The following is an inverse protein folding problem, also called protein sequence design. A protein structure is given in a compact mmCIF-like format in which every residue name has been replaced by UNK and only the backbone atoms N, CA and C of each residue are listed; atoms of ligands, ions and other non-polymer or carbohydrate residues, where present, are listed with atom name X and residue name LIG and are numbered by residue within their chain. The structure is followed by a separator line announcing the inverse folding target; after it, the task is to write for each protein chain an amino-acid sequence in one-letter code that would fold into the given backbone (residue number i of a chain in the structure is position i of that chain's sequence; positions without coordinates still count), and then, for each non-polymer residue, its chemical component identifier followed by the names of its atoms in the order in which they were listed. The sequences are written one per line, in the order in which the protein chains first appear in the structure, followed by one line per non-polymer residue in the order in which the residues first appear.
data_IF_056511535228
#
_entry.id   IF_056511535228
#
_cell.length_a   1.000
_cell.length_b   1.000
_cell.length_c   1.000
_cell.angle_alpha   90.00
_cell.angle_beta   90.00
_cell.angle_gamma   90.00
#
_symmetry.space_group_name_H-M   'P 1'
#
loop_
_entity.id
_entity.type
_entity.pdbx_description
1 polymer ?
#
# COMPACT_ATOMS: atom_id res chain seq x y z
N UNK A 1 -16.11 -5.25 13.85
CA UNK A 1 -16.49 -6.83 13.42
C UNK A 1 -16.20 -6.11 11.68
N UNK A 2 -15.28 -6.52 10.66
CA UNK A 2 -15.76 -6.26 9.67
C UNK A 2 -16.55 -6.96 9.15
N UNK A 3 -17.26 -6.93 8.13
CA UNK A 3 -18.07 -8.05 7.56
C UNK A 3 -17.62 -8.37 6.70
N UNK A 4 -17.70 -9.53 6.34
CA UNK A 4 -17.37 -10.68 5.43
C UNK A 4 -17.70 -10.59 4.04
N UNK A 5 -16.45 -10.82 3.00
CA UNK A 5 -17.02 -10.94 1.97
C UNK A 5 -16.18 -12.06 1.03
N UNK A 6 -16.35 -11.96 -0.15
CA UNK A 6 -15.76 -13.14 -1.19
C UNK A 6 -14.57 -13.35 -0.91
N UNK A 7 -13.43 -12.42 -0.39
CA UNK A 7 -12.42 -12.60 -0.17
C UNK A 7 -12.01 -13.09 1.23
N UNK A 8 -13.07 -13.40 2.11
CA UNK A 8 -12.78 -13.82 3.62
C UNK A 8 -13.34 -15.27 3.57
N UNK A 9 -12.93 -15.81 4.63
CA UNK A 9 -13.72 -16.98 5.15
C UNK A 9 -15.21 -16.46 5.96
N UNK A 10 -16.23 -17.96 5.29
CA UNK A 10 -17.26 -17.43 5.86
C UNK A 10 -17.62 -17.37 7.20
N UNK A 11 -18.05 -16.64 7.55
CA UNK A 11 -18.34 -16.37 9.61
C UNK A 11 -17.47 -16.66 10.17
N UNK A 12 -16.06 -15.50 9.66
CA UNK A 12 -14.78 -15.57 9.97
C UNK A 12 -14.79 -14.27 10.49
N UNK A 13 -15.25 -13.05 10.04
CA UNK A 13 -15.54 -12.05 10.73
C UNK A 13 -14.54 -11.04 9.77
N UNK A 14 -14.40 -11.92 8.70
CA UNK A 14 -13.00 -10.61 7.57
C UNK A 14 -11.82 -11.09 7.41
N UNK A 15 -11.73 -12.81 7.65
CA UNK A 15 -10.30 -13.11 7.51
C UNK A 15 -9.98 -13.54 6.25
N UNK A 16 -9.18 -13.00 5.86
CA UNK A 16 -8.42 -13.66 4.33
C UNK A 16 -8.86 -14.62 3.84
N UNK A 17 -9.00 -15.29 2.71
CA UNK A 17 -8.56 -16.82 2.32
C UNK A 17 -7.05 -16.60 1.89
N UNK A 18 -6.36 -17.38 2.94
CA UNK A 18 -4.95 -17.25 2.82
C UNK A 18 -4.19 -19.04 2.41
N UNK A 19 -3.30 -19.04 1.70
CA UNK A 19 -2.92 -20.35 1.60
C UNK A 19 -2.12 -20.92 2.70
N UNK A 20 -2.12 -20.87 4.03
CA UNK A 20 -1.59 -21.24 5.27
C UNK A 20 -2.45 -21.53 5.48
N UNK A 21 -3.95 -21.44 5.42
CA UNK A 21 -5.49 -21.43 6.27
C UNK A 21 -5.54 -21.12 7.38
N UNK A 22 -5.09 -19.60 7.92
CA UNK A 22 -5.04 -18.93 9.20
C UNK A 22 -6.85 -18.43 8.82
N UNK A 23 -6.74 -18.65 10.18
CA UNK A 23 -8.27 -18.18 10.53
C UNK A 23 -8.53 -16.92 11.52
N UNK A 24 -7.20 -16.63 11.51
CA UNK A 24 -7.33 -15.69 13.14
C UNK A 24 -6.48 -14.59 12.66
N UNK A 25 -7.30 -13.17 12.71
CA UNK A 25 -7.04 -12.07 12.34
C UNK A 25 -5.68 -11.85 12.62
N UNK A 26 -5.49 -11.75 14.00
CA UNK A 26 -4.32 -10.97 14.65
C UNK A 26 -2.86 -12.38 13.55
N UNK A 27 -2.85 -13.61 13.99
CA UNK A 27 -2.21 -15.05 13.58
C UNK A 27 -1.82 -14.17 11.78
N UNK A 28 -2.82 -14.04 11.01
CA UNK A 28 -2.71 -13.58 9.70
C UNK A 28 -2.08 -12.11 9.65
N UNK A 29 -2.26 -10.76 10.15
CA UNK A 29 -1.28 -10.25 10.22
C UNK A 29 -0.06 -10.18 11.03
N UNK A 30 0.27 -10.85 11.72
CA UNK A 30 1.52 -11.71 11.69
C UNK A 30 1.99 -11.99 10.64
N UNK A 31 1.67 -12.77 9.80
CA UNK A 31 2.16 -13.50 9.25
C UNK A 31 2.38 -12.42 7.56
N UNK A 32 1.61 -11.80 7.51
CA UNK A 32 1.60 -10.42 6.70
C UNK A 32 2.89 -9.67 6.80
N UNK A 33 2.97 -9.50 8.18
CA UNK A 33 3.85 -8.36 8.46
C UNK A 33 5.47 -9.03 8.17
N UNK A 34 5.51 -10.56 8.70
CA UNK A 34 6.98 -10.89 8.59
C UNK A 34 7.43 -10.78 6.95
N UNK A 35 6.17 -11.73 5.81
CA UNK A 35 6.63 -11.61 4.65
C UNK A 35 6.78 -10.13 3.79
N UNK A 36 6.22 -8.88 4.21
CA UNK A 36 6.43 -7.72 4.24
C UNK A 36 7.71 -7.44 4.62
N UNK A 37 8.17 -7.75 5.70
CA UNK A 37 9.71 -7.12 6.43
C UNK A 37 10.77 -8.05 5.61
N UNK A 38 10.69 -8.83 5.04
CA UNK A 38 11.42 -10.02 3.78
C UNK A 38 11.57 -8.76 2.63
N UNK A 39 10.48 -8.10 2.05
CA UNK A 39 10.54 -8.17 0.86
C UNK A 39 11.36 -6.19 0.88
N UNK A 40 10.29 -5.80 2.31
CA UNK A 40 11.20 -4.76 2.55
C UNK A 40 13.03 -4.11 2.29
N UNK A 41 13.37 -5.40 3.07
CA UNK A 41 15.13 -5.63 3.26
C UNK A 41 15.73 -5.77 2.11
N UNK A 42 14.91 -6.45 0.76
CA UNK A 42 15.38 -6.58 -0.25
C UNK A 42 15.32 -5.07 -1.40
N UNK A 43 13.94 -4.61 -1.23
CA UNK A 43 13.93 -3.45 -1.82
C UNK A 43 14.76 -2.41 -1.60
N UNK A 44 15.42 -2.27 -0.52
CA UNK A 44 16.30 -1.22 -0.65
C UNK A 44 17.36 -1.29 -1.07
N UNK A 45 17.91 -2.41 -1.20
CA UNK A 45 19.39 -2.96 -1.91
C UNK A 45 19.35 -2.93 -3.36
N UNK A 46 17.73 -3.22 -3.87
CA UNK A 46 17.31 -2.93 -5.31
C UNK A 46 17.92 -1.46 -5.94
N UNK A 47 17.95 -0.95 -6.76
CA UNK A 47 18.05 0.44 -7.92
C UNK A 47 16.74 0.29 -7.85
N UNK A 48 16.41 1.59 -7.81
CA UNK A 48 14.86 2.17 -8.18
C UNK A 48 14.62 1.82 -9.63
N UNK A 49 13.42 1.32 -9.88
CA UNK A 49 13.21 1.19 -11.68
C UNK A 49 13.04 2.77 -12.05
N UNK A 50 13.04 2.45 -13.56
CA UNK A 50 12.66 3.44 -14.40
C UNK A 50 11.49 3.73 -14.50
N UNK A 51 10.70 3.11 -14.28
CA UNK A 51 9.44 3.60 -14.11
C UNK A 51 8.35 3.30 -12.86
N UNK A 52 8.32 4.09 -12.33
CA UNK A 52 7.40 3.80 -11.12
C UNK A 52 5.66 4.12 -11.02
N UNK A 53 5.57 3.51 -11.88
CA UNK A 53 4.24 3.32 -12.47
C UNK A 53 2.80 1.60 -11.67
N UNK A 54 1.95 1.61 -11.99
CA UNK A 54 1.05 0.88 -11.39
C UNK A 54 1.64 -0.93 -11.51
N UNK A 55 2.20 -1.16 -12.18
CA UNK A 55 3.04 -2.34 -12.42
C UNK A 55 3.63 -2.50 -11.93
N UNK A 56 4.70 -1.51 -11.01
CA UNK A 56 5.87 -1.64 -9.97
C UNK A 56 5.13 -1.71 -8.61
N UNK A 57 4.01 -0.65 -8.52
CA UNK A 57 3.37 -0.97 -7.57
C UNK A 57 2.41 -2.47 -7.16
N UNK A 58 1.62 -2.98 -8.42
CA UNK A 58 0.76 -4.10 -7.69
C UNK A 58 2.12 -5.52 -8.07
N UNK A 59 3.94 -5.09 -8.75
CA UNK A 59 4.34 -6.09 -8.38
C UNK A 59 5.56 -6.36 -6.71
N UNK A 60 5.41 -5.21 -6.65
CA UNK A 60 5.76 -4.91 -4.88
C UNK A 60 4.43 -5.46 -4.06
N UNK A 61 3.16 -5.72 -3.92
CA UNK A 61 2.07 -6.15 -3.65
C UNK A 61 2.07 -8.04 -4.05
N UNK A 62 2.53 -8.67 -4.97
CA UNK A 62 2.53 -9.62 -5.58
C UNK A 62 3.91 -10.27 -5.00
N UNK A 63 4.89 -9.50 -4.76
CA UNK A 63 6.47 -10.23 -4.22
C UNK A 63 6.29 -10.28 -2.83
N UNK A 64 5.29 -9.29 -2.35
CA UNK A 64 4.46 -9.25 -0.76
C UNK A 64 3.81 -10.46 -0.38
N UNK A 65 2.90 -10.89 -1.32
CA UNK A 65 1.53 -11.45 -0.65
C UNK A 65 0.73 -12.68 -2.01
N UNK A 66 1.77 -12.80 -3.00
CA UNK A 66 1.51 -13.82 -3.94
C UNK A 66 2.04 -14.81 -2.99
N UNK A 67 2.50 -15.59 -2.37
CA UNK A 67 2.71 -16.86 -1.61
C UNK A 67 1.35 -17.10 -0.64
N UNK A 68 1.44 -15.66 -0.35
CA UNK A 68 0.53 -15.92 1.04
C UNK A 68 -0.85 -15.59 1.20
N UNK A 69 -1.69 -14.92 0.21
CA UNK A 69 -2.83 -14.52 -0.40
C UNK A 69 -2.92 -14.32 -1.85
N UNK A 70 -2.74 -15.46 -2.64
CA UNK A 70 -3.01 -15.61 -4.22
C UNK A 70 -4.04 -14.99 -4.95
N UNK A 71 -5.07 -15.48 -3.56
CA UNK A 71 -6.66 -14.74 -4.25
C UNK A 71 -6.73 -13.21 -4.11
N UNK A 72 -5.95 -12.74 -3.76
CA UNK A 72 -5.89 -11.39 -3.96
C UNK A 72 -4.56 -10.27 -4.37
N UNK A 73 -3.42 -11.05 -3.92
CA UNK A 73 -2.29 -10.35 -4.46
C UNK A 73 -2.02 -9.92 -6.41
N UNK A 74 -1.88 -8.41 -5.91
CA UNK A 74 -1.39 -7.66 -6.76
C UNK A 74 -3.09 -7.41 -8.09
N UNK A 75 -3.87 -7.96 -7.38
CA UNK A 75 -5.37 -7.99 -8.02
C UNK A 75 -6.14 -6.90 -7.91
N UNK A 76 -6.42 -5.74 -8.26
CA UNK A 76 -7.52 -4.28 -7.97
C UNK A 76 -8.62 -4.93 -7.29
N UNK A 77 -8.71 -4.84 -6.16
CA UNK A 77 -10.39 -5.06 -5.48
C UNK A 77 -11.09 -4.54 -6.24
N UNK A 78 -12.36 -5.43 -6.29
CA UNK A 78 -13.93 -5.03 -6.91
C UNK A 78 -15.12 -5.18 -5.89
N UNK A 79 -14.87 -4.59 -4.43
CA UNK A 79 -15.37 -5.01 -3.64
C UNK A 79 -15.29 -2.94 -3.02
N UNK A 80 -16.30 -2.57 -2.09
CA UNK A 80 -16.01 -1.64 -1.49
C UNK A 80 -15.58 -2.01 0.29
N UNK A 81 -14.11 -0.78 0.42
CA UNK A 81 -14.07 -1.31 1.50
C UNK A 81 -13.51 0.85 2.32
N UNK A 82 -13.73 0.68 3.57
CA UNK A 82 -13.65 1.58 4.10
C UNK A 82 -12.82 1.92 5.03
N UNK A 83 -12.00 3.19 5.67
CA UNK A 83 -11.02 3.27 6.44
C UNK A 83 -11.40 2.47 8.12
N UNK A 84 -10.76 1.56 8.80
CA UNK A 84 -11.08 1.22 10.00
C UNK A 84 -11.06 2.29 11.08
N UNK A 85 -12.29 2.06 11.87
CA UNK A 85 -11.99 3.36 12.61
C UNK A 85 -13.10 4.45 12.46
N UNK A 86 -13.18 4.80 11.18
CA UNK A 86 -13.77 5.69 10.97
C UNK A 86 -14.79 6.11 10.02
N UNK A 87 -14.59 4.58 9.36
CA UNK A 87 -15.68 4.02 8.48
C UNK A 87 -15.85 5.01 6.95
N UNK A 88 -14.84 6.11 6.78
CA UNK A 88 -14.97 6.64 5.84
C UNK A 88 -14.96 5.68 4.62
N UNK A 89 -15.69 5.46 3.64
CA UNK A 89 -15.29 4.57 2.03
C UNK A 89 -14.11 5.43 1.57
N UNK A 90 -13.54 4.05 1.29
CA UNK A 90 -12.02 4.38 0.25
C UNK A 90 -12.89 4.29 -1.20
N UNK A 91 -12.21 5.30 -2.49
CA UNK A 91 -12.22 4.90 -3.83
C UNK A 91 -13.52 3.92 -4.40
N UNK A 92 -14.14 4.18 -5.25
CA UNK A 92 -15.49 2.64 -5.52
C UNK A 92 -14.71 2.28 -6.51
N UNK A 93 -14.66 0.56 -6.95
CA UNK A 93 -13.75 -0.17 -7.28
C UNK A 93 -14.00 0.27 -9.28
N UNK A 94 -14.91 1.02 -9.50
CA UNK A 94 -15.41 1.68 -10.58
C UNK A 94 -14.36 2.54 -10.84
N UNK A 95 -13.94 3.19 -10.16
CA UNK A 95 -12.80 4.15 -10.40
C UNK A 95 -11.60 4.01 -9.89
N UNK A 96 -11.27 2.91 -9.09
CA UNK A 96 -9.66 2.62 -8.97
C UNK A 96 -8.92 2.84 -10.13
N UNK A 97 -8.83 2.18 -11.05
CA UNK A 97 -7.71 2.11 -12.16
C UNK A 97 -7.73 3.47 -13.34
N UNK A 98 -8.96 4.50 -13.06
CA UNK A 98 -9.02 5.79 -13.59
C UNK A 98 -8.32 6.52 -12.63
N UNK A 99 -8.14 6.49 -11.11
CA UNK A 99 -7.69 7.41 -10.16
C UNK A 99 -5.95 6.87 -10.10
N UNK A 100 -5.84 5.52 -10.70
CA UNK A 100 -4.85 5.29 -10.47
C UNK A 100 -3.44 5.86 -11.99
N UNK A 101 -4.22 5.55 -12.79
CA UNK A 101 -3.66 6.23 -14.00
C UNK A 101 -3.34 7.69 -13.90
N UNK A 102 -4.24 8.12 -13.42
CA UNK A 102 -4.38 10.27 -13.55
C UNK A 102 -3.01 10.10 -11.98
N UNK A 103 -3.02 9.67 -10.75
CA UNK A 103 -1.86 9.55 -10.16
C UNK A 103 -0.63 9.17 -10.91
N UNK A 104 -0.43 8.30 -10.83
CA UNK A 104 1.45 7.87 -12.36
C UNK A 104 1.13 8.68 -12.99
N UNK A 105 0.48 9.24 -14.16
CA UNK A 105 0.31 10.23 -14.99
C UNK A 105 1.31 11.47 -14.23
N UNK A 106 0.36 12.37 -13.36
CA UNK A 106 0.81 13.01 -12.46
C UNK A 106 2.56 13.11 -12.00
N UNK A 107 2.48 11.95 -11.41
CA UNK A 107 4.08 11.36 -10.64
C UNK A 107 5.08 11.25 -12.42
N UNK A 108 4.78 11.28 -13.16
CA UNK A 108 5.42 11.27 -14.18
C UNK A 108 5.79 12.24 -14.95
N UNK A 109 4.92 13.44 -15.16
CA UNK A 109 5.01 15.16 -15.22
C UNK A 109 5.80 15.32 -14.17
N UNK A 110 5.44 15.49 -13.04
CA UNK A 110 6.86 15.58 -11.84
C UNK A 110 7.71 14.89 -11.25
N UNK A 111 8.09 14.38 -12.86
CA UNK A 111 9.77 13.93 -12.74
C UNK A 111 9.95 12.75 -11.75
N UNK A 112 8.81 11.85 -11.49
CA UNK A 112 8.95 11.55 -9.90
C UNK A 112 9.91 12.31 -8.54
N UNK A 113 9.13 13.34 -8.43
CA UNK A 113 9.84 14.25 -7.64
C UNK A 113 11.00 14.60 -7.19
N UNK A 114 11.48 14.40 -8.46
CA UNK A 114 13.14 14.20 -8.70
C UNK A 114 13.47 16.12 -8.45
N UNK A 115 14.79 16.72 -7.87
CA UNK A 115 15.28 18.06 -8.39
C UNK A 115 14.87 19.01 -7.04
N UNK A 116 13.81 18.31 -6.65
CA UNK A 116 12.87 19.22 -5.64
C UNK A 116 13.84 18.92 -4.24
N UNK A 117 13.74 20.58 -2.88
CA UNK A 117 14.21 20.60 -2.14
C UNK A 117 13.74 20.10 -0.93
N UNK A 118 14.22 19.49 0.04
CA UNK A 118 13.57 18.51 1.07
C UNK A 118 12.21 19.12 1.31
N UNK A 119 11.78 20.29 1.61
CA UNK A 119 10.73 20.44 2.19
C UNK A 119 9.77 20.32 0.91
N UNK A 120 9.94 20.79 -0.18
CA UNK A 120 8.91 20.74 -1.47
C UNK A 120 8.77 19.82 -1.43
N UNK A 121 9.81 18.28 -1.46
CA UNK A 121 9.99 17.32 -1.35
C UNK A 121 8.60 16.28 -0.68
N UNK A 122 8.95 16.86 0.53
CA UNK A 122 8.10 15.76 1.65
C UNK A 122 6.59 16.53 1.41
N UNK A 123 6.22 17.69 0.77
CA UNK A 123 4.82 18.31 0.95
C UNK A 123 4.56 17.41 -0.21
N UNK A 124 4.83 17.17 -1.41
CA UNK A 124 4.99 16.81 -2.73
C UNK A 124 4.14 15.20 -2.32
N UNK A 125 5.23 14.53 -1.85
CA UNK A 125 5.37 13.43 -1.46
C UNK A 125 3.88 12.95 -0.24
N UNK A 126 3.72 13.70 0.39
CA UNK A 126 2.52 13.60 1.62
C UNK A 126 1.04 13.59 0.88
N UNK A 127 1.10 14.15 -0.21
CA UNK A 127 -0.11 14.58 -1.01
C UNK A 127 0.27 13.22 -2.22
N UNK A 128 0.64 13.03 -2.72
CA UNK A 128 0.80 12.09 -3.67
C UNK A 128 0.57 10.71 -3.07
N UNK A 129 1.33 10.54 -1.52
CA UNK A 129 1.09 9.29 -0.72
C UNK A 129 -0.71 9.38 -0.24
N UNK A 130 -1.12 10.29 -0.32
CA UNK A 130 -2.71 10.67 0.57
C UNK A 130 -3.42 10.48 -0.76
N UNK A 131 -3.33 10.76 -2.27
CA UNK A 131 -3.91 9.93 -2.79
C UNK A 131 -3.99 8.72 -2.67
N UNK A 132 -3.01 8.10 -3.12
CA UNK A 132 -2.72 6.42 -3.14
C UNK A 132 -3.62 6.28 -2.08
N UNK A 133 -3.39 6.54 -0.82
CA UNK A 133 -3.80 6.21 0.07
C UNK A 133 -5.73 6.20 0.00
N UNK A 134 -6.11 7.34 -0.44
CA UNK A 134 -7.64 7.35 -1.09
C UNK A 134 -8.11 6.66 -1.84
N UNK A 135 -7.36 6.40 -3.03
CA UNK A 135 -7.54 4.93 -3.80
C UNK A 135 -7.62 3.72 -3.28
N UNK A 136 -6.67 3.59 -2.57
CA UNK A 136 -6.60 1.93 -1.72
C UNK A 136 -6.86 1.03 -2.71
N UNK A 137 -6.44 0.52 -3.46
CA UNK A 137 -6.15 -0.36 -4.96
C UNK A 137 -6.40 -1.59 -4.35
N UNK A 138 -6.23 -2.32 -3.33
CA UNK A 138 -6.02 -3.70 -2.60
C UNK A 138 -6.74 -4.20 -1.67
N UNK A 139 -7.61 -5.33 -1.91
CA UNK A 139 -8.56 -6.00 -1.02
C UNK A 139 -7.86 -5.59 0.59
N UNK A 140 -6.15 -5.88 0.47
CA UNK A 140 -5.67 -5.79 1.73
C UNK A 140 -4.07 -5.26 1.04
N UNK A 141 -3.20 -4.78 2.05
CA UNK A 141 -2.02 -4.77 1.90
C UNK A 141 -1.61 -4.11 1.21
N UNK A 142 -2.31 -2.43 1.27
CA UNK A 142 -2.29 -0.73 1.13
C UNK A 142 -1.07 -0.43 1.65
N UNK A 143 -1.02 0.08 3.03
CA UNK A 143 0.17 0.50 3.90
C UNK A 143 0.85 -0.07 3.22
N UNK A 144 1.41 -1.46 3.50
CA UNK A 144 2.45 -2.16 3.38
C UNK A 144 3.15 -1.90 1.45
N UNK A 145 2.35 -1.95 0.53
CA UNK A 145 3.00 -1.98 -0.44
C UNK A 145 3.48 -0.69 -0.89
N UNK A 146 2.51 0.21 -0.29
CA UNK A 146 2.72 1.88 -0.40
C UNK A 146 4.25 2.10 0.26
N UNK A 147 4.30 1.90 1.52
CA UNK A 147 5.38 2.26 1.91
C UNK A 147 6.83 1.88 1.13
N UNK A 148 6.47 0.62 0.83
CA UNK A 148 7.57 0.09 -0.39
C UNK A 148 8.05 0.86 -1.28
N UNK A 149 6.62 1.66 -2.11
CA UNK A 149 6.58 2.25 -3.60
C UNK A 149 7.25 3.91 -3.05
N UNK A 150 6.74 4.31 -2.01
CA UNK A 150 7.03 5.76 -1.30
C UNK A 150 8.93 5.62 -0.95
N UNK A 151 8.86 4.57 -0.47
CA UNK A 151 10.52 4.44 -0.18
C UNK A 151 11.61 4.79 -1.10
N UNK A 152 11.01 3.73 -2.33
CA UNK A 152 11.72 3.82 -3.81
C UNK A 152 11.36 5.15 -4.71
N UNK A 153 10.07 5.75 -4.31
CA UNK A 153 10.17 7.20 -4.86
C UNK A 153 10.83 8.05 -4.49
N UNK A 154 11.27 7.80 -2.83
CA UNK A 154 12.12 8.89 -2.38
C UNK A 154 13.48 8.64 -2.07
N UNK A 155 13.92 7.90 -2.49
CA UNK A 155 15.52 6.93 -3.07
C UNK A 155 15.76 7.25 -4.28
N UNK A 156 14.99 7.59 -5.57
CA UNK A 156 14.96 8.03 -6.69
C UNK A 156 15.33 9.55 -6.54
N UNK A 157 13.84 9.92 -5.44
CA UNK A 157 14.23 11.62 -5.33
C UNK A 157 15.54 12.17 -4.77
N UNK A 158 15.94 11.29 -4.34
CA UNK A 158 17.72 11.69 -3.47
C UNK A 158 17.04 12.17 -1.98
N UNK A 159 15.73 11.80 -1.63
CA UNK A 159 15.10 11.76 -0.20
C UNK A 159 14.97 10.89 0.63
N UNK A 160 16.11 10.02 0.91
CA UNK A 160 15.86 8.75 1.47
C UNK A 160 15.05 8.74 2.94
N UNK A 161 14.32 7.82 2.94
CA UNK A 161 13.39 7.93 4.02
C UNK A 161 13.95 6.58 5.03
N UNK A 162 14.14 6.65 6.18
CA UNK A 162 14.64 5.87 7.04
C UNK A 162 13.49 5.08 8.12
N UNK A 163 12.76 3.93 7.56
CA UNK A 163 11.72 3.44 8.26
C UNK A 163 11.86 3.07 10.00
N UNK A 164 13.29 2.87 10.01
CA UNK A 164 13.70 2.29 11.29
C UNK A 164 13.52 3.70 12.49
N UNK A 165 13.42 4.56 11.98
CA UNK A 165 13.25 5.84 12.64
C UNK A 165 12.05 6.57 12.96
N UNK A 166 10.79 6.05 12.17
CA UNK A 166 9.33 6.43 12.06
C UNK A 166 8.66 5.37 12.82
N UNK A 167 7.81 6.53 14.34
CA UNK A 167 6.90 5.65 15.02
C UNK A 167 5.93 5.05 14.56
N UNK A 168 5.60 3.98 14.67
CA UNK A 168 4.34 3.66 14.13
C UNK A 168 3.33 3.92 14.74
N UNK A 169 3.13 4.11 15.65
CA UNK A 169 1.95 4.84 16.47
C UNK A 169 1.54 6.11 16.04
N UNK A 170 2.40 7.15 15.67
CA UNK A 170 2.54 8.27 15.39
C UNK A 170 2.21 8.33 13.84
N UNK A 171 2.48 7.89 13.33
CA UNK A 171 1.72 7.13 12.02
C UNK A 171 0.10 6.90 11.82
N UNK A 172 0.07 5.99 12.86
CA UNK A 172 -1.59 5.58 12.70
C UNK A 172 -2.46 6.74 13.50
N UNK A 173 -1.91 7.25 13.96
CA UNK A 173 -2.37 9.06 14.54
C UNK A 173 -2.34 9.92 13.76
N UNK A 174 -1.52 10.17 12.82
CA UNK A 174 -1.67 11.12 11.83
C UNK A 174 -2.73 11.04 10.92
N UNK A 175 -3.03 9.28 10.69
CA UNK A 175 -4.14 9.04 9.27
C UNK A 175 -5.12 9.29 10.02
N UNK A 176 -5.60 8.90 11.55
CA UNK A 176 -6.73 9.24 11.65
C UNK A 176 -7.04 10.65 12.39
N UNK A 177 -6.28 11.62 11.93
CA UNK A 177 -6.99 12.75 12.58
C UNK A 177 -7.38 13.54 11.13
N UNK A 178 -7.78 13.37 9.91
CA UNK A 178 -8.05 13.78 8.58
C UNK A 178 -9.75 13.39 8.43
#
# INVERSE_FOLDING_TARGET
MSVDDKYTYPGSGGVLVNAAGIRSHAQLDEAMNDVASIVLAKIYTEPAPERLDLEYLRGIHVRMFGDLLPGIAGRIRDVDVQATGTGIPYCRPDFIEANLDTLFRKLEREDYLTGLNADTFTEWLADRWGELSAIHPWRDGNTRSQSMYVAALAQRAGHPIDWASVDVDARERAWSRR
#
